data_IF_488200381433
#
_entry.id   IF_488200381433
#
_cell.length_a   1.000
_cell.length_b   1.000
_cell.length_c   1.000
_cell.angle_alpha   90.00
_cell.angle_beta   90.00
_cell.angle_gamma   90.00
#
_symmetry.space_group_name_H-M   'P 1'
#
loop_
_entity.id
_entity.type
_entity.pdbx_description
1 polymer ?
#
# COMPACT_ATOMS: atom_id res chain seq x y z
N UNK A 1 9.10 30.25 -10.25
CA UNK A 1 7.64 30.70 -9.60
C UNK A 1 6.45 30.01 -10.13
N UNK A 2 6.55 29.58 -11.63
CA UNK A 2 5.10 29.44 -12.13
C UNK A 2 4.64 27.65 -11.78
N UNK A 3 6.07 26.96 -11.44
CA UNK A 3 5.52 25.58 -10.85
C UNK A 3 4.12 25.64 -10.16
N UNK A 4 4.01 26.62 -9.07
CA UNK A 4 2.90 26.35 -8.03
C UNK A 4 1.55 26.58 -8.42
N UNK A 5 1.49 27.87 -9.14
CA UNK A 5 0.53 28.51 -9.52
C UNK A 5 -0.93 27.15 -10.79
N UNK A 6 0.30 26.77 -11.65
CA UNK A 6 -0.29 25.22 -12.41
C UNK A 6 -0.71 24.17 -11.53
N UNK A 7 0.07 23.86 -10.72
CA UNK A 7 -0.44 22.45 -9.07
C UNK A 7 -1.04 23.30 -8.55
N UNK A 8 -1.66 24.47 -8.13
CA UNK A 8 -3.20 24.75 -7.73
C UNK A 8 -4.32 24.92 -8.29
N UNK A 9 -3.94 24.80 -9.74
CA UNK A 9 -4.82 24.67 -10.51
C UNK A 9 -5.47 23.38 -10.67
N UNK A 10 -4.35 22.89 -10.98
CA UNK A 10 -4.88 20.70 -10.70
C UNK A 10 -5.57 21.06 -9.91
N UNK A 11 -5.28 21.36 -8.80
CA UNK A 11 -5.99 20.19 -7.01
C UNK A 11 -7.43 21.02 -7.30
N UNK A 12 -7.57 22.52 -7.95
CA UNK A 12 -8.70 22.85 -7.70
C UNK A 12 -9.80 22.76 -8.81
N UNK A 13 -9.46 22.54 -10.09
CA UNK A 13 -10.39 22.18 -11.03
C UNK A 13 -10.91 20.70 -11.69
N UNK A 14 -9.28 19.93 -10.88
CA UNK A 14 -9.09 18.75 -11.57
C UNK A 14 -10.37 17.24 -10.32
N UNK A 15 -10.95 16.62 -10.71
CA UNK A 15 -11.63 15.83 -9.83
C UNK A 15 -10.55 15.09 -9.38
N UNK A 16 -9.59 14.87 -8.13
CA UNK A 16 -8.88 14.01 -7.72
C UNK A 16 -9.06 12.57 -7.37
N UNK A 17 -7.77 11.26 -7.84
CA UNK A 17 -8.05 10.11 -7.89
C UNK A 17 -8.25 9.90 -6.13
N UNK A 18 -9.24 9.19 -5.40
CA UNK A 18 -8.72 8.90 -4.14
C UNK A 18 -8.82 7.38 -3.58
N UNK A 19 -7.44 7.55 -2.98
CA UNK A 19 -7.21 6.10 -2.40
C UNK A 19 -7.15 5.91 -1.49
N UNK A 20 -8.18 4.86 -0.15
CA UNK A 20 -7.69 4.96 1.13
C UNK A 20 -7.27 3.41 1.62
N UNK A 21 -6.19 3.31 2.02
CA UNK A 21 -5.70 2.27 2.71
C UNK A 21 -6.05 1.76 3.86
N UNK A 22 -6.74 0.56 4.57
CA UNK A 22 -6.59 -0.31 5.95
C UNK A 22 -6.19 -1.65 5.72
N UNK A 23 -5.57 -1.99 7.11
CA UNK A 23 -5.51 -3.18 7.57
C UNK A 23 -6.68 -3.69 8.63
N UNK A 24 -6.93 -4.94 8.28
CA UNK A 24 -7.72 -5.92 9.35
C UNK A 24 -7.02 -7.35 9.74
N UNK A 25 -7.52 -7.83 10.82
CA UNK A 25 -7.05 -8.88 11.12
C UNK A 25 -8.29 -9.40 11.49
N UNK A 26 -8.59 -11.01 10.96
CA UNK A 26 -10.02 -11.48 11.46
C UNK A 26 -11.26 -10.31 10.80
N UNK A 27 -11.33 -9.84 10.22
CA UNK A 27 -12.56 -8.82 9.98
C UNK A 27 -12.50 -7.63 10.42
N UNK A 28 -11.47 -7.69 11.50
CA UNK A 28 -11.58 -6.29 11.85
C UNK A 28 -9.99 -5.25 11.55
N UNK A 29 -10.80 -4.04 11.46
CA UNK A 29 -10.01 -2.61 11.28
C UNK A 29 -8.62 -2.55 12.61
N UNK A 30 -7.60 -2.89 12.18
CA UNK A 30 -6.12 -2.53 13.09
C UNK A 30 -5.22 -1.72 12.56
N UNK A 31 -4.68 -0.83 13.35
CA UNK A 31 -3.85 0.19 13.38
C UNK A 31 -2.83 -0.32 14.10
N UNK A 32 -2.41 -1.97 14.93
CA UNK A 32 -1.44 -2.01 15.68
C UNK A 32 -1.58 -3.57 15.48
N UNK A 33 -0.71 -4.38 15.55
CA UNK A 33 -0.62 -5.63 15.57
C UNK A 33 0.75 -6.23 17.06
N UNK A 34 0.58 -7.27 17.87
CA UNK A 34 1.37 -7.49 18.83
C UNK A 34 1.70 -9.31 18.66
N UNK A 35 3.31 -8.95 18.39
CA UNK A 35 3.49 -10.49 18.26
C UNK A 35 4.30 -10.80 19.77
N UNK A 36 3.78 -12.09 20.03
CA UNK A 36 3.89 -12.61 21.11
C UNK A 36 4.86 -14.37 20.44
N UNK A 37 5.86 -13.79 21.89
CA UNK A 37 6.75 -15.26 21.41
C UNK A 37 6.10 -16.56 21.79
N UNK A 38 5.89 -17.51 21.34
CA UNK A 38 5.89 -18.71 21.71
C UNK A 38 6.88 -19.87 21.09
N UNK A 39 7.33 -19.92 22.57
CA UNK A 39 8.54 -20.88 22.10
C UNK A 39 9.84 -19.69 21.74
N UNK A 40 10.58 -20.14 21.15
CA UNK A 40 11.79 -19.23 20.34
C UNK A 40 11.73 -18.93 19.35
N UNK A 41 10.55 -18.81 19.10
CA UNK A 41 9.84 -17.97 17.36
C UNK A 41 8.87 -17.10 17.98
N UNK A 42 8.53 -16.38 16.83
CA UNK A 42 6.92 -15.79 16.85
C UNK A 42 5.97 -16.32 16.11
N UNK A 43 4.77 -16.26 16.49
CA UNK A 43 3.59 -16.74 15.50
C UNK A 43 3.66 -15.72 14.53
N UNK A 44 3.09 -16.50 12.91
CA UNK A 44 2.74 -15.77 11.96
C UNK A 44 1.69 -14.77 12.28
N UNK A 45 1.22 -13.97 11.28
CA UNK A 45 -0.21 -12.88 11.60
C UNK A 45 -0.43 -13.26 10.23
N UNK A 46 -1.38 -13.44 9.85
CA UNK A 46 -2.04 -12.87 8.45
C UNK A 46 -3.20 -11.49 8.66
N UNK A 47 -2.68 -10.54 7.79
CA UNK A 47 -2.79 -9.44 7.60
C UNK A 47 -3.93 -9.41 6.24
N UNK A 48 -5.37 -9.12 6.11
CA UNK A 48 -5.46 -8.24 4.68
C UNK A 48 -5.45 -6.98 4.73
N UNK A 49 -4.50 -6.77 3.73
CA UNK A 49 -5.11 -5.20 2.85
C UNK A 49 -5.76 -4.92 1.75
N UNK A 50 -6.71 -3.84 2.73
CA UNK A 50 -7.70 -3.06 1.81
C UNK A 50 -7.58 -2.11 0.93
N UNK A 51 -7.78 -1.71 -0.16
CA UNK A 51 -7.15 -0.55 -0.65
C UNK A 51 -8.39 -0.71 -1.97
N UNK A 52 -9.30 0.78 -1.32
CA UNK A 52 -10.26 1.09 -1.80
C UNK A 52 -9.82 2.16 -2.84
N UNK A 53 -10.42 2.04 -4.19
CA UNK A 53 -10.12 3.07 -4.83
C UNK A 53 -11.40 3.90 -5.60
N UNK A 54 -11.43 5.30 -5.26
CA UNK A 54 -12.32 6.18 -6.02
C UNK A 54 -12.00 6.73 -7.25
N UNK A 55 -12.50 6.55 -8.39
CA UNK A 55 -11.88 7.05 -8.93
C UNK A 55 -11.94 8.66 -9.84
N UNK A 56 -10.99 9.00 -9.94
CA UNK A 56 -10.88 10.89 -10.66
C UNK A 56 -11.93 10.90 -11.79
N UNK A 57 -11.79 12.13 -12.55
CA UNK A 57 -12.57 12.45 -13.63
C UNK A 57 -11.95 11.97 -15.02
N UNK A 58 -12.36 11.58 -16.34
CA UNK A 58 -11.93 11.13 -17.21
C UNK A 58 -10.34 11.48 -17.69
N UNK A 59 -10.09 12.48 -17.79
CA UNK A 59 -9.03 13.21 -18.00
C UNK A 59 -8.13 12.84 -16.86
N UNK A 60 -8.61 13.28 -15.56
CA UNK A 60 -7.59 12.66 -14.66
C UNK A 60 -7.09 11.15 -14.53
N UNK A 61 -8.22 10.49 -14.79
CA UNK A 61 -7.85 8.71 -14.77
C UNK A 61 -6.81 8.88 -16.27
N UNK A 62 -6.68 9.25 -17.27
CA UNK A 62 -5.88 9.21 -18.26
C UNK A 62 -5.00 9.54 -18.17
N UNK A 63 -4.66 10.75 -17.50
CA UNK A 63 -3.12 11.37 -17.76
C UNK A 63 -2.42 10.12 -16.02
N UNK A 64 -3.55 9.93 -14.89
CA UNK A 64 -2.54 9.05 -13.98
C UNK A 64 -2.46 7.48 -14.60
N UNK A 65 -2.67 7.15 -15.58
CA UNK A 65 -2.55 6.36 -16.04
C UNK A 65 -1.55 6.13 -17.09
N UNK A 66 -1.68 7.18 -17.55
CA UNK A 66 -0.01 7.41 -18.51
C UNK A 66 1.12 7.75 -17.79
N UNK A 67 0.77 8.46 -16.98
CA UNK A 67 2.15 8.33 -15.61
C UNK A 67 2.65 7.24 -14.88
N UNK A 68 1.79 6.12 -15.11
CA UNK A 68 1.97 4.70 -13.88
C UNK A 68 1.84 5.12 -12.73
N UNK A 69 0.66 5.01 -12.19
CA UNK A 69 0.29 5.78 -10.39
C UNK A 69 0.67 4.08 -9.95
N UNK A 70 1.89 3.89 -9.13
CA UNK A 70 2.10 2.89 -8.09
C UNK A 70 2.28 3.22 -6.73
N UNK A 71 1.75 2.42 -6.22
CA UNK A 71 1.56 2.03 -4.50
C UNK A 71 2.58 1.48 -4.19
N UNK A 72 3.59 1.71 -3.32
CA UNK A 72 4.81 1.42 -2.51
C UNK A 72 4.87 1.22 -1.44
N UNK A 73 4.83 -0.33 -1.16
CA UNK A 73 4.40 -0.60 0.52
C UNK A 73 6.21 -0.61 0.86
N UNK A 74 6.41 0.04 2.38
CA UNK A 74 7.73 0.05 3.05
C UNK A 74 7.82 -0.44 4.58
N UNK A 75 8.54 -1.53 4.56
CA UNK A 75 9.07 -1.89 6.12
C UNK A 75 10.11 -2.27 6.09
N UNK A 76 10.14 -2.30 7.76
CA UNK A 76 12.12 -2.58 8.33
C UNK A 76 12.22 -3.93 8.02
N UNK A 77 13.22 -5.10 6.89
CA UNK A 77 13.38 -5.98 6.67
C UNK A 77 14.28 -6.63 7.71
N UNK A 78 15.10 -5.71 8.66
CA UNK A 78 15.95 -6.56 9.70
C UNK A 78 14.65 -7.14 10.82
N UNK A 79 13.32 -6.42 10.92
CA UNK A 79 12.35 -6.65 12.07
C UNK A 79 11.57 -7.62 11.40
N UNK A 80 11.28 -7.43 10.41
CA UNK A 80 9.83 -8.32 9.82
C UNK A 80 10.20 -8.70 8.74
N UNK A 81 9.20 -9.91 8.01
CA UNK A 81 9.92 -10.53 6.48
C UNK A 81 8.13 -10.02 6.24
N UNK A 82 7.92 -10.16 5.09
CA UNK A 82 6.24 -9.95 4.76
C UNK A 82 6.19 -10.96 3.35
N UNK A 83 5.30 -11.81 3.26
CA UNK A 83 4.93 -12.64 1.91
C UNK A 83 4.15 -12.34 1.87
N UNK A 84 3.79 -12.86 0.64
CA UNK A 84 2.08 -12.77 0.66
C UNK A 84 1.21 -14.29 0.59
N UNK A 85 -0.37 -14.30 1.03
CA UNK A 85 -0.66 -15.73 0.58
C UNK A 85 -1.16 -16.40 -0.20
N UNK A 86 -0.74 -15.60 -1.53
CA UNK A 86 -1.19 -16.37 -2.64
C UNK A 86 -0.26 -15.50 -4.01
N UNK A 87 1.06 -16.57 -3.92
CA UNK A 87 1.75 -15.48 -4.88
C UNK A 87 1.60 -15.56 -6.12
N UNK A 88 0.88 -16.35 -6.21
CA UNK A 88 0.11 -16.47 -7.75
C UNK A 88 -0.67 -15.35 -8.01
N UNK A 89 -1.22 -14.46 -7.27
CA UNK A 89 -2.43 -13.25 -7.85
C UNK A 89 -1.64 -12.25 -7.52
N UNK A 90 -1.23 -12.07 -7.27
CA UNK A 90 -0.27 -10.98 -6.95
C UNK A 90 0.94 -10.86 -8.08
N UNK A 91 1.58 -11.98 -8.39
CA UNK A 91 2.94 -11.91 -9.26
C UNK A 91 2.35 -12.58 -10.63
N UNK A 92 0.96 -12.78 -10.57
CA UNK A 92 0.10 -12.21 -11.55
C UNK A 92 0.45 -11.07 -12.73
N UNK A 93 1.15 -11.46 -13.79
CA UNK A 93 1.26 -10.43 -14.71
C UNK A 93 0.10 -9.87 -15.10
N UNK A 94 -1.18 -9.75 -15.08
CA UNK A 94 -2.82 -8.67 -15.16
C UNK A 94 -2.42 -8.07 -14.11
N UNK A 95 -1.87 -9.05 -12.49
CA UNK A 95 -2.28 -7.97 -11.22
C UNK A 95 -1.41 -7.12 -11.67
N UNK A 96 0.01 -6.93 -11.68
CA UNK A 96 0.85 -5.63 -12.06
C UNK A 96 2.05 -5.28 -10.91
N UNK A 97 1.65 -6.63 -9.75
CA UNK A 97 2.48 -6.53 -8.82
C UNK A 97 3.82 -6.56 -9.33
N UNK A 98 4.90 -5.99 -8.62
CA UNK A 98 6.09 -6.55 -8.94
C UNK A 98 7.06 -6.35 -7.26
N UNK A 99 7.11 -7.54 -7.30
CA UNK A 99 8.23 -7.59 -5.34
C UNK A 99 9.85 -7.20 -6.27
N UNK A 100 10.70 -5.79 -5.67
CA UNK A 100 11.46 -5.62 -5.98
C UNK A 100 12.55 -6.26 -4.80
N UNK A 101 13.73 -6.57 -5.30
CA UNK A 101 14.77 -7.51 -4.31
C UNK A 101 15.09 -6.50 -3.05
N UNK A 102 14.65 -5.13 -3.39
CA UNK A 102 15.13 -3.59 -2.18
C UNK A 102 13.68 -3.88 -1.52
N UNK A 103 12.86 -4.52 -0.89
CA UNK A 103 12.46 -5.01 0.32
C UNK A 103 10.83 -3.69 0.25
N UNK A 104 10.21 -3.46 -0.74
CA UNK A 104 9.62 -2.35 -1.05
C UNK A 104 8.28 -3.52 -2.25
N UNK A 105 7.14 -3.72 -1.67
CA UNK A 105 5.89 -4.30 -2.41
C UNK A 105 5.88 -2.93 -3.57
N UNK A 106 5.51 -3.27 -4.84
CA UNK A 106 4.55 -2.26 -5.87
C UNK A 106 3.69 -2.82 -6.13
N UNK A 107 2.42 -2.06 -6.14
CA UNK A 107 1.61 -2.32 -6.78
C UNK A 107 0.92 -1.40 -7.88
N UNK A 108 0.98 -1.58 -9.07
CA UNK A 108 0.55 -0.61 -10.17
C UNK A 108 -1.17 -0.42 -9.97
N UNK A 109 -2.03 0.50 -9.48
CA UNK A 109 -3.24 0.62 -8.69
C UNK A 109 -3.91 0.79 -10.31
N UNK A 110 -3.68 1.08 -11.51
CA UNK A 110 -4.35 1.34 -12.51
C UNK A 110 -4.35 0.51 -13.69
N UNK A 111 -3.43 -0.64 -13.94
CA UNK A 111 -2.83 -1.52 -14.28
C UNK A 111 -4.31 -2.01 -15.14
N UNK A 112 -4.98 -2.69 -14.65
CA UNK A 112 -6.08 -3.34 -15.18
C UNK A 112 -7.22 -2.12 -15.49
N UNK A 113 -7.23 -0.93 -14.85
CA UNK A 113 -8.71 -0.02 -15.15
C UNK A 113 -8.66 0.31 -16.48
N UNK A 114 -9.75 -0.02 -17.04
CA UNK A 114 -10.27 0.68 -18.43
C UNK A 114 -10.90 1.93 -18.46
N UNK A 115 -10.65 2.53 -19.38
CA UNK A 115 -11.04 3.55 -19.47
C UNK A 115 -12.26 3.75 -20.42
N UNK A 116 -13.08 2.39 -20.63
CA UNK A 116 -14.57 2.30 -21.38
C UNK A 116 -15.20 2.96 -21.28
N UNK A 117 -15.69 3.80 -20.75
CA UNK A 117 -17.30 4.46 -20.79
C UNK A 117 -17.67 4.46 -19.34
N UNK A 118 -18.19 3.30 -18.65
CA UNK A 118 -19.11 2.37 -17.75
C UNK A 118 -18.18 3.10 -16.39
N UNK A 119 -16.85 3.52 -16.21
CA UNK A 119 -16.40 2.88 -15.50
C UNK A 119 -15.72 4.39 -14.39
N UNK A 120 -16.81 4.93 -13.90
CA UNK A 120 -17.08 5.50 -12.90
C UNK A 120 -16.97 5.08 -11.41
N UNK A 121 -17.01 3.75 -11.14
CA UNK A 121 -17.07 3.17 -10.09
C UNK A 121 -16.15 3.43 -9.51
N UNK A 122 -16.36 3.02 -7.98
CA UNK A 122 -15.52 2.95 -6.98
C UNK A 122 -15.09 1.53 -7.15
N UNK A 123 -13.66 0.68 -6.77
CA UNK A 123 -13.16 -0.43 -6.89
C UNK A 123 -12.64 -0.72 -5.14
N UNK A 124 -12.53 -2.09 -5.29
CA UNK A 124 -11.92 -2.03 -4.14
C UNK A 124 -10.75 -3.54 -4.10
N UNK A 125 -9.81 -3.46 -4.04
CA UNK A 125 -8.72 -4.71 -4.21
C UNK A 125 -8.50 -5.21 -2.49
N UNK A 126 -8.49 -6.69 -2.29
CA UNK A 126 -8.01 -7.35 -1.32
C UNK A 126 -6.77 -7.78 -0.99
N UNK A 127 -5.85 -8.01 -0.33
CA UNK A 127 -4.76 -8.87 -0.22
C UNK A 127 -4.31 -9.28 0.51
N UNK A 128 -3.75 -10.82 0.91
CA UNK A 128 -3.52 -11.10 2.32
C UNK A 128 -1.79 -11.22 2.59
N UNK A 129 -1.49 -10.51 3.32
CA UNK A 129 -0.08 -10.59 3.67
C UNK A 129 0.54 -11.12 4.70
N UNK A 130 1.02 -12.21 4.73
CA UNK A 130 1.93 -13.01 6.38
C UNK A 130 2.92 -11.98 6.71
N UNK A 131 3.05 -11.48 7.82
CA UNK A 131 4.12 -10.73 8.85
C UNK A 131 4.76 -12.16 9.81
N UNK A 132 5.91 -12.06 9.54
CA UNK A 132 7.22 -12.74 10.24
C UNK A 132 8.42 -12.10 10.96
N UNK A 133 7.55 -11.58 12.15
CA UNK A 133 9.02 -11.09 12.72
C UNK A 133 10.54 -11.65 12.73
N UNK A 134 11.63 -11.31 12.30
CA UNK A 134 12.74 -12.21 12.22
C UNK A 134 13.33 -12.26 13.55
N UNK A 135 13.14 -11.48 14.49
CA UNK A 135 14.06 -11.66 15.73
C UNK A 135 13.16 -11.38 17.32
N UNK A 136 13.69 -12.56 17.89
CA UNK A 136 13.28 -12.51 18.95
C UNK A 136 13.76 -11.41 20.47
N UNK A 137 13.46 -10.57 19.93
CA UNK A 137 13.78 -9.26 20.67
C UNK A 137 12.60 -7.94 20.73
N UNK A 138 12.72 -7.50 21.93
CA UNK A 138 11.39 -6.29 21.80
C UNK A 138 11.81 -5.31 20.55
N UNK A 139 10.94 -5.38 19.71
CA UNK A 139 11.24 -4.07 18.89
C UNK A 139 9.81 -3.17 18.06
N UNK A 140 10.05 -2.29 17.41
CA UNK A 140 8.95 -1.53 17.23
C UNK A 140 8.99 -1.37 15.53
N UNK A 141 8.10 -1.45 14.85
CA UNK A 141 8.40 -0.47 13.55
C UNK A 141 6.97 -0.72 13.07
N UNK A 142 6.87 -0.45 11.40
CA UNK A 142 5.73 0.17 11.38
C UNK A 142 5.40 -0.53 9.54
N UNK A 143 4.43 -0.56 8.68
CA UNK A 143 4.35 -0.66 7.14
C UNK A 143 3.59 0.47 6.99
N UNK A 144 4.72 1.26 5.95
CA UNK A 144 3.37 2.27 5.20
C UNK A 144 3.55 2.43 4.02
N UNK A 145 2.68 2.99 3.33
CA UNK A 145 2.64 3.00 1.51
C UNK A 145 2.50 4.65 1.91
N UNK A 146 3.36 4.54 0.13
CA UNK A 146 3.29 5.71 -0.11
C UNK A 146 3.08 5.95 -2.14
N UNK A 147 2.15 6.84 -2.21
CA UNK A 147 2.13 6.90 -3.85
C UNK A 147 2.89 7.48 -4.54
N UNK A 148 3.55 6.65 -5.65
CA UNK A 148 4.35 7.28 -6.83
C UNK A 148 4.04 7.10 -8.16
N UNK A 149 4.48 8.19 -8.54
CA UNK A 149 4.05 7.94 -10.14
C UNK A 149 5.48 7.54 -10.76
N UNK A 150 5.85 6.78 -12.12
CA UNK A 150 6.91 6.25 -12.94
C UNK A 150 7.27 7.95 -13.13
N UNK A 151 6.72 8.72 -13.74
CA UNK A 151 6.82 9.89 -14.27
C UNK A 151 5.85 11.30 -14.15
N UNK A 152 6.71 12.00 -13.51
CA UNK A 152 5.70 13.41 -13.25
C UNK A 152 5.43 13.55 -11.98
N UNK A 153 6.13 12.97 -10.99
CA UNK A 153 5.42 12.78 -9.39
C UNK A 153 4.94 13.91 -8.81
N UNK A 154 4.93 15.32 -9.56
CA UNK A 154 4.34 16.48 -8.69
C UNK A 154 2.71 16.20 -9.49
N UNK A 155 2.88 16.55 -10.63
CA UNK A 155 1.90 16.11 -11.00
C UNK A 155 0.46 14.92 -10.42
N UNK A 156 1.51 14.03 -10.25
CA UNK A 156 0.36 12.36 -10.16
C UNK A 156 0.04 12.95 -8.32
N UNK A 157 0.78 13.51 -7.55
CA UNK A 157 0.69 13.63 -6.16
C UNK A 157 -0.91 14.92 -6.05
N UNK A 158 -0.67 15.80 -7.22
CA UNK A 158 -1.63 16.61 -7.50
C UNK A 158 -2.80 16.48 -7.93
N UNK A 159 -2.96 14.98 -8.62
CA UNK A 159 -4.12 14.08 -9.18
C UNK A 159 -4.93 13.24 -8.00
N UNK A 160 -3.67 12.91 -7.06
CA UNK A 160 -4.17 11.95 -5.72
C UNK A 160 -4.25 12.65 -4.72
N UNK A 161 -5.51 11.79 -4.16
CA UNK A 161 -5.55 12.05 -2.23
C UNK A 161 -5.60 10.81 -2.07
N UNK A 162 -4.58 10.71 -1.00
CA UNK A 162 -4.90 9.57 -0.03
C UNK A 162 -5.03 9.63 1.56
N UNK A 163 -5.87 8.16 1.94
CA UNK A 163 -6.17 8.49 3.11
C UNK A 163 -5.20 6.94 3.43
N UNK A 164 -3.71 6.77 4.06
CA UNK A 164 -2.86 5.77 4.26
C UNK A 164 -2.97 5.28 5.48
N UNK A 165 -3.59 4.14 6.34
CA UNK A 165 -3.34 3.92 7.68
C UNK A 165 -1.98 3.34 7.43
N UNK A 166 -1.19 3.88 8.71
CA UNK A 166 -0.02 3.43 9.34
C UNK A 166 -0.61 1.66 10.20
N UNK A 167 0.16 0.66 9.58
CA UNK A 167 0.14 -0.42 10.77
C UNK A 167 1.29 -0.56 11.46
N UNK A 168 1.18 -0.47 12.80
CA UNK A 168 2.39 -0.88 13.73
C UNK A 168 2.79 -1.91 14.29
N UNK A 169 3.58 -2.26 14.18
CA UNK A 169 4.02 -3.83 14.63
C UNK A 169 5.00 -3.47 15.36
N UNK A 170 4.31 -4.50 16.97
CA UNK A 170 4.91 -4.76 18.37
C UNK A 170 5.39 -5.81 18.14
N UNK A 171 6.60 -6.32 18.70
CA UNK A 171 6.99 -7.38 18.76
C UNK A 171 7.60 -7.51 20.60
N UNK A 172 7.24 -8.23 21.08
CA UNK A 172 7.21 -8.62 22.30
C UNK A 172 8.43 -9.23 22.83
N UNK A 173 9.05 -8.80 23.32
CA UNK A 173 10.93 -9.43 23.72
C UNK A 173 10.30 -10.59 24.38
N UNK A 174 11.57 -11.46 24.20
CA UNK A 174 11.71 -13.35 25.44
C UNK A 174 11.78 -12.57 26.51
N UNK A 175 11.68 -13.38 27.55
CA UNK A 175 12.36 -13.64 28.99
C UNK A 175 13.76 -12.99 29.07
N UNK A 176 14.38 -13.26 27.83
CA UNK A 176 16.02 -13.43 27.81
C UNK A 176 16.98 -12.14 27.72
N UNK A 177 16.01 -10.72 27.89
CA UNK A 177 16.29 -9.08 28.36
C UNK A 177 16.38 -9.03 29.40
N UNK A 178 16.88 -9.70 30.48
CA UNK A 178 17.05 -9.13 31.96
C UNK A 178 18.63 -9.52 32.06
#
# INVERSE_FOLDING_TARGET
MTNNLFLIIVKRYFKRLSIDIKFKTKNRYKGCVKFKIAGDVYSEEVIEVEINVSPAGKLSMLILKLLGLKLEMFFNPQIIDITLVNDNEWLDAEAGTTITESQTLSIDVLKNYRLDGKLSNAFRMTEDIIIIPKRVRRATTSINFKLKTVIGSKLGNALCESSMAELIIECEGGKLDV
#
